data_IF_322214155686
#
_entry.id   IF_322214155686
#
_cell.length_a   1.000
_cell.length_b   1.000
_cell.length_c   1.000
_cell.angle_alpha   90.00
_cell.angle_beta   90.00
_cell.angle_gamma   90.00
#
_symmetry.space_group_name_H-M   'P 1'
#
loop_
_entity.id
_entity.type
_entity.pdbx_description
1 polymer ?
#
# COMPACT_ATOMS: atom_id res chain seq x y z
N UNK A 1 7.23 -16.11 -7.88
CA UNK A 1 5.35 -16.30 -7.46
C UNK A 1 4.71 -15.00 -7.49
N UNK A 2 5.26 -13.98 -6.91
CA UNK A 2 4.64 -12.56 -7.63
C UNK A 2 5.01 -12.36 -9.20
N UNK A 3 5.95 -12.73 -9.90
CA UNK A 3 6.00 -12.34 -11.52
C UNK A 3 4.78 -13.11 -11.93
N UNK A 4 4.56 -14.28 -11.51
CA UNK A 4 3.66 -15.23 -12.03
C UNK A 4 2.28 -14.73 -12.12
N UNK A 5 2.06 -14.02 -10.90
CA UNK A 5 0.31 -13.74 -10.12
C UNK A 5 0.02 -12.29 -11.35
N UNK A 6 0.80 -11.50 -11.18
CA UNK A 6 0.31 -10.20 -11.56
C UNK A 6 0.51 -10.27 -12.74
N UNK A 7 1.73 -10.49 -14.10
CA UNK A 7 1.43 -11.18 -15.49
C UNK A 7 0.68 -11.48 -15.69
N UNK A 8 0.41 -13.00 -15.63
CA UNK A 8 -0.39 -14.17 -15.89
C UNK A 8 -1.94 -13.76 -15.58
N UNK A 9 -2.24 -13.22 -14.82
CA UNK A 9 -3.49 -13.11 -14.66
C UNK A 9 -4.50 -11.65 -14.22
N UNK A 10 -3.59 -10.99 -14.95
CA UNK A 10 -3.95 -9.22 -14.63
C UNK A 10 -4.50 -9.04 -16.34
N UNK A 11 -5.65 -8.69 -16.60
CA UNK A 11 -6.64 -8.44 -17.85
C UNK A 11 -6.01 -7.48 -18.49
N UNK A 12 -5.33 -5.95 -17.63
CA UNK A 12 -4.48 -5.04 -18.04
C UNK A 12 -3.40 -5.19 -18.57
N UNK A 13 -2.75 -6.31 -18.72
CA UNK A 13 -1.11 -6.82 -18.79
C UNK A 13 -1.83 -7.53 -20.58
N UNK A 14 -2.56 -8.56 -20.93
CA UNK A 14 -2.70 -9.44 -21.39
C UNK A 14 -4.12 -9.38 -22.25
N UNK A 15 -5.03 -8.34 -22.59
CA UNK A 15 -5.91 -7.69 -23.33
C UNK A 15 -5.52 -7.17 -24.82
N UNK A 16 -6.44 -7.38 -25.43
CA UNK A 16 -6.47 -7.34 -27.37
C UNK A 16 -5.54 -5.79 -27.42
N UNK A 17 -6.10 -5.08 -26.55
CA UNK A 17 -5.76 -3.62 -26.91
C UNK A 17 -5.03 -3.30 -25.92
N UNK A 18 -3.28 -4.28 -25.53
CA UNK A 18 -2.53 -3.50 -24.93
C UNK A 18 -1.29 -3.13 -25.71
N UNK A 19 -1.24 -2.72 -25.54
CA UNK A 19 0.25 -1.89 -26.74
C UNK A 19 1.40 -2.48 -25.95
N UNK A 20 2.19 -3.23 -26.99
CA UNK A 20 3.62 -3.42 -27.21
C UNK A 20 4.52 -2.45 -25.75
N UNK A 21 4.45 -1.22 -26.22
CA UNK A 21 4.98 -0.28 -25.11
C UNK A 21 4.25 -0.40 -23.82
N UNK A 22 3.33 -0.56 -23.52
CA UNK A 22 2.65 -0.53 -22.21
C UNK A 22 3.19 -2.01 -21.64
N UNK A 23 3.17 -3.06 -22.78
CA UNK A 23 3.52 -4.13 -21.39
C UNK A 23 4.97 -4.15 -21.30
N UNK A 24 5.94 -3.73 -22.12
CA UNK A 24 7.48 -3.51 -21.62
C UNK A 24 7.26 -2.58 -20.16
N UNK A 25 6.91 -1.38 -20.40
CA UNK A 25 6.54 -0.70 -18.80
C UNK A 25 6.10 -1.59 -17.48
N UNK A 26 4.81 -2.08 -17.66
CA UNK A 26 4.37 -2.70 -16.85
C UNK A 26 5.34 -3.86 -16.37
N UNK A 27 5.99 -4.68 -17.41
CA UNK A 27 7.24 -5.29 -17.32
C UNK A 27 8.11 -5.11 -16.03
N UNK A 28 8.67 -4.01 -16.54
CA UNK A 28 9.65 -3.17 -15.67
C UNK A 28 9.34 -2.80 -14.34
N UNK A 29 7.84 -2.27 -14.21
CA UNK A 29 7.52 -2.48 -12.94
C UNK A 29 7.54 -3.47 -11.48
N UNK A 30 6.83 -4.67 -12.51
CA UNK A 30 6.90 -6.17 -11.65
C UNK A 30 8.30 -6.33 -11.48
N UNK A 31 9.23 -6.40 -12.42
CA UNK A 31 10.29 -6.57 -12.49
C UNK A 31 10.76 -5.62 -10.99
N UNK A 32 10.51 -5.18 -10.83
CA UNK A 32 11.41 -3.93 -10.05
C UNK A 32 10.91 -4.41 -8.38
N UNK A 33 9.43 -4.60 -8.66
CA UNK A 33 8.56 -5.07 -7.11
C UNK A 33 9.06 -6.35 -6.69
N UNK A 34 9.56 -7.07 -7.98
CA UNK A 34 9.94 -8.48 -7.45
C UNK A 34 11.46 -8.64 -6.78
N UNK A 35 12.17 -7.62 -7.27
CA UNK A 35 13.41 -7.22 -6.63
C UNK A 35 13.61 -6.84 -5.02
N UNK A 36 12.27 -5.88 -5.31
CA UNK A 36 12.88 -5.07 -3.67
C UNK A 36 12.15 -5.87 -2.72
N UNK A 37 10.72 -7.19 -3.09
CA UNK A 37 10.81 -7.85 -2.50
C UNK A 37 11.93 -9.36 -1.88
N UNK A 38 12.81 -9.63 -3.00
CA UNK A 38 13.52 -10.48 -2.88
C UNK A 38 14.52 -9.56 -2.05
N UNK A 39 14.45 -8.61 -1.25
CA UNK A 39 15.64 -7.49 -0.57
C UNK A 39 16.76 -7.28 -1.79
N UNK A 40 17.18 -6.88 -2.91
CA UNK A 40 17.64 -7.04 -3.52
C UNK A 40 18.28 -5.03 -4.23
N UNK A 41 16.48 -4.68 -4.06
CA UNK A 41 16.62 -3.18 -4.40
C UNK A 41 15.97 -2.60 -2.96
N UNK A 42 17.12 -1.99 -2.47
CA UNK A 42 16.50 -1.05 -1.38
C UNK A 42 14.83 -0.01 -1.77
N UNK A 43 14.21 0.02 -0.78
CA UNK A 43 12.79 0.91 -1.21
C UNK A 43 12.54 1.71 0.25
N UNK A 44 11.70 2.43 0.15
CA UNK A 44 11.12 3.05 1.66
C UNK A 44 9.59 2.78 1.39
N UNK A 45 9.43 1.72 2.06
CA UNK A 45 7.34 1.39 2.60
C UNK A 45 6.86 2.56 3.12
N UNK A 46 6.24 3.20 2.20
CA UNK A 46 4.92 4.42 3.26
C UNK A 46 3.41 3.47 3.55
N UNK A 47 3.72 3.37 4.48
CA UNK A 47 1.86 2.90 4.99
C UNK A 47 1.02 4.23 5.05
N UNK A 48 -0.40 4.81 4.57
CA UNK A 48 -1.00 5.51 5.09
C UNK A 48 -2.47 5.08 5.39
N UNK A 49 -2.73 4.82 6.72
CA UNK A 49 -4.01 4.46 7.01
C UNK A 49 -4.93 5.66 8.03
N UNK A 50 -5.44 5.90 7.84
CA UNK A 50 -6.66 7.31 8.45
C UNK A 50 -6.99 6.77 9.42
N UNK A 51 -7.55 4.95 9.51
CA UNK A 51 -7.94 4.03 10.62
C UNK A 51 -6.86 4.19 11.54
N UNK A 52 -5.66 4.12 11.49
CA UNK A 52 -4.98 3.52 11.91
C UNK A 52 -5.04 2.31 12.80
N UNK A 53 -5.46 1.32 11.61
CA UNK A 53 -5.63 -0.61 12.18
C UNK A 53 -4.07 -0.57 11.42
N UNK A 54 -3.25 -0.18 10.30
CA UNK A 54 -2.64 -1.02 10.08
C UNK A 54 -1.11 -1.00 11.00
N UNK A 55 -0.44 -2.14 11.12
CA UNK A 55 0.70 -2.14 11.92
C UNK A 55 1.83 -2.61 11.24
N UNK A 56 2.76 -2.51 11.41
CA UNK A 56 4.18 -2.96 11.64
C UNK A 56 5.37 -3.03 12.56
N UNK A 57 6.01 -4.51 12.51
CA UNK A 57 6.50 -4.83 13.65
C UNK A 57 7.94 -3.98 14.25
N UNK A 58 8.09 -3.39 14.87
CA UNK A 58 9.07 -2.92 15.68
C UNK A 58 10.52 -4.19 15.44
N UNK A 59 11.49 -4.76 15.06
CA UNK A 59 12.49 -5.76 15.27
C UNK A 59 13.54 -5.51 16.41
N UNK A 60 13.42 -3.88 17.01
CA UNK A 60 14.41 -3.93 17.89
C UNK A 60 14.23 -3.61 19.36
N UNK A 61 13.22 -3.63 19.24
CA UNK A 61 12.10 -3.42 20.29
C UNK A 61 12.64 -4.44 21.67
N UNK A 62 13.02 -3.72 23.09
CA UNK A 62 12.04 -2.18 22.97
C UNK A 62 12.72 -0.86 22.52
N UNK A 63 13.75 -0.91 22.04
CA UNK A 63 14.78 -0.05 21.46
C UNK A 63 14.09 0.84 20.14
N UNK A 64 13.69 2.04 19.78
CA UNK A 64 13.37 2.90 18.58
C UNK A 64 14.28 1.68 17.37
N UNK A 65 13.55 1.74 16.22
CA UNK A 65 13.89 0.81 15.49
C UNK A 65 14.65 1.95 14.38
N UNK A 66 15.89 2.30 13.52
CA UNK A 66 16.09 2.94 12.77
C UNK A 66 15.65 3.12 11.42
N UNK A 67 15.06 2.57 10.91
CA UNK A 67 14.33 1.56 9.77
C UNK A 67 13.02 2.10 9.81
N UNK A 68 12.38 2.18 11.12
CA UNK A 68 10.90 2.27 11.24
C UNK A 68 10.75 3.98 11.38
N UNK A 69 9.68 4.60 11.08
CA UNK A 69 9.37 6.01 11.40
C UNK A 69 7.52 5.77 10.91
N UNK A 70 6.91 6.27 12.57
CA UNK A 70 5.69 6.21 12.73
C UNK A 70 5.56 7.72 12.71
N UNK A 71 4.21 8.24 12.34
CA UNK A 71 3.91 9.50 12.21
C UNK A 71 2.10 9.42 12.53
N UNK A 72 1.46 10.09 13.48
CA UNK A 72 0.20 9.91 13.75
C UNK A 72 -0.03 11.17 13.43
N UNK A 73 -1.33 11.45 12.59
CA UNK A 73 -1.98 13.27 12.51
C UNK A 73 -3.49 12.63 12.65
N UNK A 74 -4.13 14.04 12.70
CA UNK A 74 -5.37 14.13 12.44
C UNK A 74 -5.67 13.97 11.35
N UNK A 75 -7.13 13.35 10.91
CA UNK A 75 -7.69 12.97 9.92
C UNK A 75 -8.65 13.90 9.12
N UNK A 76 -8.26 14.47 7.73
CA UNK A 76 -9.24 15.13 7.40
C UNK A 76 -10.46 15.30 7.37
N UNK A 77 -11.41 16.37 6.89
CA UNK A 77 -12.88 16.31 6.38
C UNK A 77 -13.06 15.09 5.69
N UNK A 78 -12.72 15.22 4.57
CA UNK A 78 -12.49 14.01 3.03
C UNK A 78 -12.29 12.61 3.96
N UNK A 79 -10.81 12.56 5.20
CA UNK A 79 -10.68 10.94 5.23
C UNK A 79 -11.74 10.80 6.04
N UNK A 80 -12.50 11.65 7.19
CA UNK A 80 -13.90 11.16 7.82
C UNK A 80 -14.93 10.98 6.78
N UNK A 81 -15.47 11.85 5.83
CA UNK A 81 -16.32 11.63 4.97
C UNK A 81 -16.70 9.91 4.25
N UNK A 82 -14.80 9.88 4.09
CA UNK A 82 -14.77 7.97 3.02
C UNK A 82 -14.73 7.37 4.24
N UNK A 83 -14.33 7.39 5.45
CA UNK A 83 -15.24 6.46 6.16
C UNK A 83 -16.34 6.30 7.16
N UNK A 84 -17.20 7.50 6.29
CA UNK A 84 -18.52 7.38 6.93
C UNK A 84 -18.86 7.61 8.68
N UNK A 85 -17.99 8.91 8.51
CA UNK A 85 -17.88 9.11 10.36
C UNK A 85 -18.60 10.64 10.61
N UNK A 86 -18.19 11.69 9.67
CA UNK A 86 -19.30 12.90 9.89
C UNK A 86 -20.66 12.49 10.04
N UNK A 87 -21.76 11.69 9.25
CA UNK A 87 -22.67 11.57 9.45
C UNK A 87 -23.01 10.31 10.79
N UNK A 88 -21.84 10.30 11.76
CA UNK A 88 -22.05 9.40 12.72
C UNK A 88 -23.29 10.36 13.78
N UNK A 89 -24.13 9.66 13.81
CA UNK A 89 -25.11 10.21 15.40
C UNK A 89 -24.50 9.47 16.41
N UNK A 90 -23.75 10.18 17.62
CA UNK A 90 -23.08 9.70 18.59
C UNK A 90 -23.62 10.13 19.83
N UNK A 91 -25.09 10.62 19.48
CA UNK A 91 -26.08 11.60 21.35
C UNK A 91 -26.93 10.09 20.89
N UNK A 92 -28.28 10.33 22.07
CA UNK A 92 -29.58 9.69 21.96
C UNK A 92 -29.15 8.34 22.38
N UNK A 93 -28.38 7.59 22.51
CA UNK A 93 -27.79 5.81 22.71
C UNK A 93 -28.57 5.49 23.94
N UNK A 94 -29.20 6.51 24.89
CA UNK A 94 -29.31 5.90 26.25
C UNK A 94 -30.59 5.08 26.18
#
# INVERSE_FOLDING_TARGET
>A
MLKTGVLKWNHIVQGDSATGSGRLRMGAVVDKLAQAAAGKLPVTLVLDDPCGNSYVQNLCAPEPDPALKVTRYERTFEQNELLGLNDMRTENYS
#
